data_IF_265025000523
#
_entry.id   IF_265025000523
#
_cell.length_a   1.000
_cell.length_b   1.000
_cell.length_c   1.000
_cell.angle_alpha   90.00
_cell.angle_beta   90.00
_cell.angle_gamma   90.00
#
_symmetry.space_group_name_H-M   'P 1'
#
loop_
_entity.id
_entity.type
_entity.pdbx_description
1 polymer ?
#
# COMPACT_ATOMS: atom_id res chain seq x y z
N UNK A 1 -14.89 -41.30 34.41
CA UNK A 1 -14.16 -39.69 34.06
C UNK A 1 -13.93 -39.53 32.50
N UNK A 2 -14.40 -38.95 31.27
CA UNK A 2 -13.72 -39.31 29.89
C UNK A 2 -13.20 -38.02 29.81
N UNK A 3 -11.86 -37.70 29.05
CA UNK A 3 -11.69 -36.29 28.73
C UNK A 3 -12.15 -35.55 27.63
N UNK A 4 -12.73 -34.64 27.49
CA UNK A 4 -12.50 -33.93 26.09
C UNK A 4 -11.71 -33.78 25.28
N UNK A 5 -12.23 -34.20 23.54
CA UNK A 5 -11.28 -34.74 22.85
C UNK A 5 -10.85 -33.27 22.20
N UNK A 6 -9.90 -33.70 21.16
CA UNK A 6 -8.85 -32.90 21.02
C UNK A 6 -9.21 -32.06 19.55
N UNK A 7 -10.11 -32.14 19.66
CA UNK A 7 -10.79 -31.72 18.03
C UNK A 7 -11.01 -30.11 17.65
N UNK A 8 -10.73 -29.35 18.88
CA UNK A 8 -10.21 -28.04 18.27
C UNK A 8 -8.98 -27.72 18.83
N UNK A 9 -7.77 -28.81 18.82
CA UNK A 9 -6.37 -28.09 18.70
C UNK A 9 -6.16 -28.76 17.26
N UNK A 10 -6.95 -29.55 16.40
CA UNK A 10 -7.29 -29.85 14.89
C UNK A 10 -7.07 -28.96 13.99
N UNK A 11 -9.00 -28.19 14.24
CA UNK A 11 -9.40 -27.28 13.43
C UNK A 11 -8.45 -25.97 14.03
N UNK A 12 -7.41 -24.92 15.05
CA UNK A 12 -7.33 -24.25 15.04
C UNK A 12 -6.15 -24.33 14.21
N UNK A 13 -5.08 -25.50 14.39
CA UNK A 13 -4.37 -26.01 13.15
C UNK A 13 -3.96 -25.67 11.95
N UNK A 14 -5.10 -26.49 11.36
CA UNK A 14 -5.65 -26.66 10.24
C UNK A 14 -5.71 -24.95 9.46
N UNK A 15 -6.17 -23.55 10.21
CA UNK A 15 -6.49 -22.31 10.22
C UNK A 15 -5.37 -21.67 9.72
N UNK A 16 -4.48 -22.12 11.34
CA UNK A 16 -3.16 -20.79 11.65
C UNK A 16 -1.80 -20.95 11.04
N UNK A 17 -2.02 -22.07 10.56
CA UNK A 17 -0.36 -23.27 9.23
C UNK A 17 -0.95 -22.26 7.82
N UNK A 18 -1.51 -22.08 7.42
CA UNK A 18 -1.57 -21.52 6.18
C UNK A 18 -1.71 -20.17 6.54
N UNK A 19 -2.95 -19.58 7.40
CA UNK A 19 -1.97 -18.18 7.89
C UNK A 19 -0.78 -17.44 8.14
N UNK A 20 0.12 -18.57 8.68
CA UNK A 20 2.00 -18.07 9.07
C UNK A 20 2.42 -18.21 7.67
N UNK A 21 1.79 -18.91 7.11
CA UNK A 21 2.78 -19.38 5.77
C UNK A 21 2.33 -18.32 4.55
N UNK A 22 1.02 -17.50 4.85
CA UNK A 22 0.74 -16.24 4.35
C UNK A 22 1.24 -15.46 4.70
N UNK A 23 1.47 -14.72 5.77
CA UNK A 23 2.62 -13.88 6.60
C UNK A 23 3.73 -13.75 6.48
N UNK A 24 4.40 -15.13 6.39
CA UNK A 24 5.90 -15.25 5.77
C UNK A 24 5.48 -14.36 4.66
N UNK A 25 5.26 -14.77 3.74
CA UNK A 25 5.22 -14.28 2.22
C UNK A 25 5.43 -13.18 2.20
N UNK A 26 4.77 -12.20 3.17
CA UNK A 26 5.25 -10.94 2.80
C UNK A 26 6.25 -10.07 3.76
N UNK A 27 6.84 -10.89 4.25
CA UNK A 27 8.34 -10.34 5.11
C UNK A 27 9.24 -10.81 3.91
N UNK A 28 9.28 -11.52 2.93
CA UNK A 28 10.11 -11.93 1.88
C UNK A 28 9.79 -10.64 0.86
N UNK A 29 8.75 -9.96 0.94
CA UNK A 29 8.88 -8.91 -0.44
C UNK A 29 9.69 -7.84 -0.61
N UNK A 30 10.74 -7.63 0.67
CA UNK A 30 11.68 -6.70 0.48
C UNK A 30 12.62 -6.90 -0.44
N UNK A 31 13.19 -6.75 -1.37
CA UNK A 31 14.41 -7.01 -2.17
C UNK A 31 15.26 -5.87 -2.26
N UNK A 32 16.35 -6.03 -1.84
CA UNK A 32 17.57 -4.56 -1.31
C UNK A 32 17.84 -4.71 -2.56
N UNK A 33 17.43 -3.66 -3.23
CA UNK A 33 18.58 -4.02 -4.92
C UNK A 33 19.38 -3.10 -4.90
N UNK A 34 20.72 -3.10 -5.86
CA UNK A 34 22.07 -2.59 -5.90
C UNK A 34 21.78 -1.09 -6.52
N UNK A 35 22.89 0.07 -6.02
CA UNK A 35 22.78 1.49 -6.02
C UNK A 35 22.15 1.28 -8.01
N UNK A 36 23.18 0.63 -8.52
CA UNK A 36 22.69 0.77 -9.98
C UNK A 36 21.90 0.37 -10.92
N UNK A 37 20.97 -0.98 -10.10
CA UNK A 37 19.58 -1.25 -10.47
C UNK A 37 18.29 -0.40 -10.27
N UNK A 38 18.72 0.80 -9.85
CA UNK A 38 17.94 1.71 -9.60
C UNK A 38 17.59 2.79 -10.66
N UNK A 39 18.21 2.77 -11.39
CA UNK A 39 18.43 3.37 -12.50
C UNK A 39 17.03 3.11 -13.73
N UNK A 40 17.14 2.10 -13.25
CA UNK A 40 15.83 1.28 -14.07
C UNK A 40 14.77 1.47 -13.88
N UNK A 41 14.20 1.35 -12.57
CA UNK A 41 13.58 2.28 -11.69
C UNK A 41 13.41 3.75 -11.76
N UNK A 42 13.71 4.30 -11.76
CA UNK A 42 13.62 5.64 -12.11
C UNK A 42 13.81 6.38 -13.16
N UNK A 43 12.99 6.23 -14.49
CA UNK A 43 13.38 6.85 -15.45
C UNK A 43 12.74 7.71 -15.62
N UNK A 44 13.30 9.34 -16.46
CA UNK A 44 12.90 10.67 -16.45
C UNK A 44 11.76 10.30 -16.90
N UNK A 45 10.90 9.70 -17.59
CA UNK A 45 9.33 9.76 -18.05
C UNK A 45 8.44 9.07 -17.21
N UNK A 46 8.85 8.70 -15.65
CA UNK A 46 7.96 8.22 -14.51
C UNK A 46 7.71 9.47 -13.83
N UNK A 47 8.81 10.31 -14.15
CA UNK A 47 8.12 11.36 -13.17
C UNK A 47 6.54 12.02 -13.83
N UNK A 48 5.86 11.87 -13.01
CA UNK A 48 4.28 12.73 -12.89
C UNK A 48 4.92 13.92 -12.90
N UNK A 49 5.37 14.74 -12.25
CA UNK A 49 5.58 15.91 -12.16
C UNK A 49 6.33 16.79 -12.88
N UNK A 50 6.84 15.96 -14.49
CA UNK A 50 7.67 16.46 -15.42
C UNK A 50 7.01 17.62 -16.06
N UNK A 51 5.32 18.00 -16.39
CA UNK A 51 4.91 18.99 -16.98
C UNK A 51 4.45 19.67 -16.28
N UNK A 52 4.51 21.06 -15.54
CA UNK A 52 3.72 21.84 -14.51
C UNK A 52 1.95 21.87 -14.80
N UNK A 53 1.69 21.97 -16.12
CA UNK A 53 0.24 22.03 -16.65
C UNK A 53 0.01 20.78 -16.02
N UNK A 54 0.55 19.47 -16.31
CA UNK A 54 -0.32 17.91 -16.71
C UNK A 54 -0.48 18.00 -15.41
N UNK A 55 0.36 18.09 -14.56
CA UNK A 55 0.38 17.64 -12.59
C UNK A 55 -0.64 18.62 -12.32
N UNK A 56 -0.99 19.61 -12.94
CA UNK A 56 -2.12 20.79 -11.89
C UNK A 56 -3.02 20.79 -12.48
N UNK A 57 -4.00 19.87 -13.20
CA UNK A 57 -4.82 19.47 -13.92
C UNK A 57 -4.85 18.21 -13.40
N UNK A 58 -4.31 17.24 -12.93
CA UNK A 58 -4.42 15.64 -11.88
C UNK A 58 -4.60 16.24 -10.60
N UNK A 59 -3.62 16.95 -10.03
CA UNK A 59 -3.97 17.37 -8.98
C UNK A 59 -5.67 18.04 -8.51
N UNK A 60 -5.95 18.83 -9.77
CA UNK A 60 -7.55 19.51 -10.00
C UNK A 60 -8.28 18.10 -9.87
N UNK A 61 -8.36 17.15 -10.52
CA UNK A 61 -9.11 16.29 -10.80
C UNK A 61 -9.48 15.15 -9.32
N UNK A 62 -8.08 15.23 -8.91
CA UNK A 62 -7.93 14.19 -7.87
C UNK A 62 -8.27 14.91 -6.54
N UNK A 63 -8.29 15.86 -6.51
CA UNK A 63 -9.26 17.26 -5.23
C UNK A 63 -10.34 17.11 -5.01
N UNK A 64 -10.97 17.01 -6.84
CA UNK A 64 -12.72 16.83 -7.15
C UNK A 64 -12.99 15.26 -6.49
N UNK A 65 -12.27 14.58 -6.65
CA UNK A 65 -12.73 13.10 -6.54
C UNK A 65 -12.66 12.91 -5.19
N UNK A 66 -11.46 13.05 -4.34
CA UNK A 66 -11.02 12.26 -3.27
C UNK A 66 -10.99 13.62 -2.05
N UNK A 67 -11.75 14.70 -2.67
CA UNK A 67 -11.66 16.39 -1.27
C UNK A 67 -12.16 16.04 -0.23
N UNK A 68 -12.02 14.68 0.47
CA UNK A 68 -12.22 14.32 2.32
C UNK A 68 -10.16 13.89 2.69
N UNK A 69 -9.12 13.61 1.32
CA UNK A 69 -7.94 13.10 1.97
C UNK A 69 -7.11 14.09 2.48
N UNK A 70 -7.63 15.29 2.27
CA UNK A 70 -6.56 16.54 2.41
C UNK A 70 -5.12 16.84 1.46
N UNK A 71 -4.80 17.32 0.35
CA UNK A 71 -4.04 18.00 -0.63
C UNK A 71 -3.75 18.90 -1.13
N UNK A 72 -2.73 19.58 -1.92
CA UNK A 72 -2.42 20.03 -2.16
C UNK A 72 -3.39 21.18 -2.51
N UNK A 73 -2.89 22.25 -1.47
CA UNK A 73 -3.14 23.71 -1.76
C UNK A 73 -4.38 23.97 -2.58
N UNK A 74 -5.29 23.73 -2.92
CA UNK A 74 -6.32 23.92 -3.27
C UNK A 74 -7.52 24.18 -2.71
N UNK A 75 -8.69 25.54 -2.90
CA UNK A 75 -9.62 25.97 -2.06
C UNK A 75 -10.77 25.53 -2.11
N UNK A 76 -11.15 23.94 -2.83
CA UNK A 76 -12.04 23.40 -2.12
C UNK A 76 -11.87 22.17 -2.40
N UNK A 77 -11.63 21.35 -1.03
CA UNK A 77 -11.22 19.81 -1.08
C UNK A 77 -10.71 18.89 0.00
N UNK A 78 -10.93 19.55 1.10
CA UNK A 78 -10.56 18.89 2.60
C UNK A 78 -10.29 19.33 3.96
N UNK A 79 -10.01 18.92 5.09
CA UNK A 79 -10.47 19.56 6.17
C UNK A 79 -9.37 20.73 6.81
N UNK A 80 -8.41 21.22 5.69
CA UNK A 80 -7.57 22.26 5.63
C UNK A 80 -6.52 22.34 6.61
N UNK A 81 -6.53 20.98 7.40
CA UNK A 81 -5.07 20.94 8.59
C UNK A 81 -3.88 21.21 7.63
N UNK A 82 -3.15 21.71 7.65
CA UNK A 82 -2.03 21.87 7.42
C UNK A 82 -1.53 22.91 8.54
#
# INVERSE_FOLDING_TARGET
MRPPRPLRLRTLGLLLLPAALFSALFLASCATVSPYERGDLSRPGMDSSREAGEAGFHAHVNDSREGATGGNTSTGGGCGCN
#
